data_IF_722605071118
#
_entry.id   IF_722605071118
#
_cell.length_a   1.000
_cell.length_b   1.000
_cell.length_c   1.000
_cell.angle_alpha   90.00
_cell.angle_beta   90.00
_cell.angle_gamma   90.00
#
_symmetry.space_group_name_H-M   'P 1'
#
loop_
_entity.id
_entity.type
_entity.pdbx_description
1 polymer ?
#
# COMPACT_ATOMS: atom_id res chain seq x y z
N UNK A 1 -8.46 -0.65 28.53
CA UNK A 1 -7.27 -0.33 28.74
C UNK A 1 -6.21 -0.35 27.62
N UNK A 2 -5.57 0.91 27.78
CA UNK A 2 -4.31 0.92 26.89
C UNK A 2 -3.19 -0.02 26.95
N UNK A 3 -3.12 -1.23 25.77
CA UNK A 3 -2.14 -1.98 25.73
C UNK A 3 -0.85 -0.90 25.86
N UNK A 4 0.58 -1.12 26.52
CA UNK A 4 1.84 -0.53 26.25
C UNK A 4 2.43 -0.78 25.29
N UNK A 5 2.93 0.59 24.48
CA UNK A 5 3.62 0.62 23.33
C UNK A 5 2.54 0.03 21.89
N UNK A 6 1.18 0.02 21.92
CA UNK A 6 0.41 -0.28 21.01
C UNK A 6 -0.95 1.50 20.79
N UNK A 7 -0.40 1.77 19.53
CA UNK A 7 -1.54 3.00 19.07
C UNK A 7 -3.10 2.21 18.76
N UNK A 8 -3.81 3.45 19.51
CA UNK A 8 -5.11 3.00 19.65
C UNK A 8 -6.16 4.33 18.90
N UNK A 9 -6.75 4.21 18.07
CA UNK A 9 -7.42 5.59 17.63
C UNK A 9 -8.67 5.42 18.77
N UNK A 10 -9.00 6.45 18.69
CA UNK A 10 -10.02 7.17 19.69
C UNK A 10 -10.81 8.08 18.89
N UNK A 11 -12.15 8.39 18.48
CA UNK A 11 -12.91 9.37 18.42
C UNK A 11 -14.00 10.46 18.81
N UNK A 12 -13.44 11.49 18.77
CA UNK A 12 -14.40 12.56 20.17
C UNK A 12 -14.56 13.86 19.20
N UNK A 13 -16.05 14.08 19.82
CA UNK A 13 -16.91 15.17 18.36
C UNK A 13 -16.59 14.97 17.04
N UNK A 14 -16.49 14.36 16.64
CA UNK A 14 -16.09 14.04 15.21
C UNK A 14 -14.35 14.32 15.41
N UNK A 15 -13.51 14.09 16.14
CA UNK A 15 -12.27 14.51 15.46
C UNK A 15 -11.55 13.09 15.84
N UNK A 16 -10.42 12.52 15.16
CA UNK A 16 -9.83 11.16 15.11
C UNK A 16 -8.68 11.96 16.44
N UNK A 17 -7.77 10.87 17.00
CA UNK A 17 -7.03 10.77 17.84
C UNK A 17 -6.16 9.60 18.16
N UNK A 18 -4.91 9.56 17.75
CA UNK A 18 -4.16 8.44 18.56
C UNK A 18 -3.61 8.42 19.73
N UNK A 19 -3.88 7.42 20.80
CA UNK A 19 -2.99 7.19 22.06
C UNK A 19 -2.74 5.97 22.46
N UNK A 20 -1.57 6.16 23.09
CA UNK A 20 -1.02 5.39 23.10
C UNK A 20 -0.24 5.45 24.82
N UNK A 21 -0.11 4.13 25.43
CA UNK A 21 0.83 4.02 26.54
C UNK A 21 1.96 3.73 26.25
N UNK A 22 3.26 4.44 27.31
CA UNK A 22 4.30 3.69 26.84
C UNK A 22 5.24 3.04 28.16
N UNK A 23 5.57 2.41 28.37
CA UNK A 23 6.56 1.26 29.09
C UNK A 23 6.52 1.81 30.53
N UNK A 24 7.11 3.21 30.79
CA UNK A 24 6.73 3.68 32.01
C UNK A 24 5.23 4.14 32.80
N UNK A 25 4.55 3.49 31.67
CA UNK A 25 2.82 3.92 31.82
C UNK A 25 2.29 5.40 31.55
N UNK A 26 3.22 5.97 30.85
CA UNK A 26 2.80 7.25 30.30
C UNK A 26 1.72 7.20 29.45
N UNK A 27 0.65 7.81 29.37
CA UNK A 27 0.11 8.39 28.10
C UNK A 27 -0.01 9.29 27.33
N UNK A 28 0.12 9.30 26.13
CA UNK A 28 0.65 10.25 24.77
C UNK A 28 -1.29 10.18 23.98
N UNK A 29 -1.01 11.33 23.16
CA UNK A 29 -2.24 11.73 22.76
C UNK A 29 -1.91 12.57 21.38
N UNK A 30 -2.28 12.15 20.51
CA UNK A 30 -2.03 13.44 19.33
C UNK A 30 -2.98 13.31 18.03
N UNK A 31 -3.44 14.23 17.57
CA UNK A 31 -4.70 14.14 16.26
C UNK A 31 -4.04 13.28 15.46
N UNK A 32 -5.26 12.22 14.94
CA UNK A 32 -4.81 10.93 14.33
C UNK A 32 -4.20 11.03 12.77
N UNK A 33 -4.82 12.80 12.56
CA UNK A 33 -3.83 12.81 11.02
C UNK A 33 -2.12 13.10 11.30
N UNK A 34 -1.33 12.59 10.38
CA UNK A 34 0.15 12.81 10.44
C UNK A 34 0.31 14.00 9.58
N UNK A 35 1.17 15.19 10.28
CA UNK A 35 1.15 16.55 9.96
C UNK A 35 1.83 16.55 8.38
N UNK A 36 2.41 15.56 8.01
CA UNK A 36 3.42 14.85 6.48
C UNK A 36 2.01 15.03 5.68
N UNK A 37 1.55 13.97 5.31
CA UNK A 37 0.60 13.95 4.50
C UNK A 37 -0.81 13.14 4.62
N UNK A 38 -1.16 13.58 6.17
CA UNK A 38 -2.51 13.41 6.91
C UNK A 38 -2.79 11.56 7.22
N UNK A 39 -1.63 10.60 6.96
CA UNK A 39 -1.76 9.51 7.29
C UNK A 39 -2.50 8.92 8.76
N UNK A 40 -3.46 8.28 8.92
CA UNK A 40 -3.75 7.78 10.39
C UNK A 40 -1.93 7.27 11.11
N UNK A 41 -1.82 8.37 12.19
CA UNK A 41 -1.01 7.41 13.32
C UNK A 41 -1.62 6.50 13.77
N UNK A 42 -2.49 5.77 14.14
CA UNK A 42 -3.37 5.05 14.64
C UNK A 42 -2.79 3.87 14.07
N UNK A 43 -2.60 3.55 12.36
CA UNK A 43 -2.43 2.67 11.82
C UNK A 43 -0.86 2.13 11.83
N UNK A 44 0.12 3.45 12.84
CA UNK A 44 1.09 2.81 12.52
C UNK A 44 1.74 1.79 13.50
N UNK A 45 2.99 2.39 14.43
CA UNK A 45 3.49 1.54 15.02
C UNK A 45 4.29 2.52 16.58
N UNK A 46 4.35 2.25 17.99
CA UNK A 46 5.61 2.78 18.75
C UNK A 46 6.55 2.54 18.42
N UNK A 47 7.72 3.15 18.48
CA UNK A 47 8.87 2.88 18.81
C UNK A 47 9.27 3.21 20.06
N UNK A 48 9.70 2.12 20.73
CA UNK A 48 10.65 2.53 21.73
C UNK A 48 11.54 2.80 21.73
N UNK A 49 12.15 3.92 22.90
CA UNK A 49 13.44 4.56 23.37
C UNK A 49 14.27 4.02 24.30
N UNK A 50 15.33 3.80 24.54
CA UNK A 50 16.16 3.71 25.65
C UNK A 50 15.91 3.72 27.39
N UNK A 51 15.07 4.92 27.16
CA UNK A 51 14.39 5.67 28.73
C UNK A 51 13.43 4.49 29.10
N UNK A 52 12.81 3.73 27.75
CA UNK A 52 10.87 3.05 28.05
C UNK A 52 10.61 3.81 27.59
N UNK A 53 10.13 4.97 27.38
CA UNK A 53 8.97 5.74 26.17
C UNK A 53 8.90 5.70 25.06
N UNK A 54 8.05 5.84 24.26
CA UNK A 54 7.78 5.39 22.92
C UNK A 54 7.59 7.00 22.29
N UNK A 55 7.47 6.67 20.79
CA UNK A 55 6.65 7.92 20.41
C UNK A 55 6.19 6.91 18.69
N UNK A 56 4.86 7.72 18.89
CA UNK A 56 4.25 6.99 17.16
C UNK A 56 4.73 7.06 16.01
N UNK A 57 5.04 6.17 14.98
CA UNK A 57 5.98 6.05 13.84
C UNK A 57 4.97 6.12 12.91
N UNK A 58 5.07 7.49 11.43
CA UNK A 58 4.21 6.89 10.95
C UNK A 58 3.58 6.10 9.74
N UNK A 59 2.93 5.46 9.40
CA UNK A 59 3.45 4.31 8.13
C UNK A 59 3.20 4.89 7.10
N UNK A 60 2.97 6.13 6.70
CA UNK A 60 2.88 6.92 5.36
C UNK A 60 4.51 7.84 5.49
N UNK A 61 5.76 7.47 4.49
CA UNK A 61 7.01 8.10 4.33
C UNK A 61 6.73 9.36 3.42
N UNK A 62 6.41 8.80 2.14
CA UNK A 62 6.87 10.31 1.25
C UNK A 62 5.78 9.73 0.00
N UNK A 63 4.70 10.91 -0.57
CA UNK A 63 4.58 10.86 -2.00
C UNK A 63 5.14 11.58 -3.16
N UNK A 64 5.60 11.21 -4.02
CA UNK A 64 6.38 11.97 -4.78
C UNK A 64 5.40 12.18 -5.93
N UNK A 65 4.78 13.06 -6.77
CA UNK A 65 4.41 13.52 -7.65
C UNK A 65 4.73 14.07 -9.16
N UNK A 66 4.87 13.18 -10.58
CA UNK A 66 5.90 13.65 -11.44
C UNK A 66 4.71 13.30 -12.85
N UNK A 67 3.77 14.05 -12.40
CA UNK A 67 2.72 14.15 -13.55
C UNK A 67 1.69 12.94 -13.69
N UNK A 68 2.20 12.16 -14.85
CA UNK A 68 1.53 10.91 -15.23
C UNK A 68 2.23 9.59 -14.47
N UNK A 69 2.96 10.21 -14.25
CA UNK A 69 4.22 8.67 -12.75
C UNK A 69 3.87 9.37 -11.65
N UNK A 70 4.07 8.48 -10.69
CA UNK A 70 3.99 8.98 -8.93
C UNK A 70 5.08 7.93 -8.16
N UNK A 71 5.38 7.84 -7.07
CA UNK A 71 6.04 6.77 -6.10
C UNK A 71 5.07 7.43 -4.67
N UNK A 72 4.89 6.04 -4.01
CA UNK A 72 4.48 6.27 -3.05
C UNK A 72 5.23 5.02 -1.79
N UNK A 73 6.16 5.52 -0.64
CA UNK A 73 6.73 5.19 -0.07
C UNK A 73 6.18 4.84 1.48
N UNK A 74 5.61 3.31 2.07
CA UNK A 74 4.38 2.64 2.87
C UNK A 74 5.32 1.86 3.97
N UNK A 75 5.50 2.11 4.67
CA UNK A 75 5.88 1.14 5.84
C UNK A 75 4.66 0.59 6.45
N UNK A 76 4.53 -0.78 6.25
CA UNK A 76 3.54 -1.65 7.23
C UNK A 76 4.61 -2.57 8.33
N UNK A 77 3.73 -2.83 9.37
CA UNK A 77 4.32 -3.57 10.44
C UNK A 77 3.36 -4.94 10.34
N UNK A 78 4.29 -6.15 10.54
CA UNK A 78 3.41 -6.90 10.28
C UNK A 78 3.02 -8.05 11.70
N UNK A 79 1.64 -8.30 11.50
CA UNK A 79 1.69 -8.84 12.71
C UNK A 79 2.59 -10.04 13.47
N UNK A 80 2.43 -9.72 14.83
CA UNK A 80 3.66 -10.89 15.00
C UNK A 80 2.95 -12.38 14.77
N UNK A 81 3.92 -13.24 13.95
CA UNK A 81 3.37 -14.95 14.07
C UNK A 81 3.04 -14.91 15.32
N UNK A 82 2.01 -16.69 15.69
CA UNK A 82 1.93 -17.34 16.52
C UNK A 82 2.78 -18.60 15.47
N UNK A 83 2.80 -19.66 16.94
CA UNK A 83 3.91 -21.01 16.64
C UNK A 83 2.65 -21.35 15.17
N UNK A 84 2.10 -21.59 15.46
CA UNK A 84 1.40 -22.35 13.94
C UNK A 84 1.68 -21.73 12.74
N UNK A 85 1.56 -20.21 12.31
CA UNK A 85 2.24 -19.45 11.41
C UNK A 85 3.65 -19.59 11.09
N UNK A 86 4.27 -20.32 11.62
CA UNK A 86 5.73 -20.21 11.36
C UNK A 86 5.63 -21.96 10.98
N UNK A 87 4.61 -22.65 11.87
CA UNK A 87 5.06 -24.19 11.05
C UNK A 87 4.19 -23.89 9.62
N UNK A 88 3.57 -23.04 9.20
CA UNK A 88 3.02 -23.08 8.20
C UNK A 88 4.26 -22.34 6.59
N UNK A 89 4.92 -21.42 7.40
CA UNK A 89 5.72 -20.37 6.77
C UNK A 89 7.19 -20.43 7.44
N UNK A 90 8.14 -21.11 7.45
CA UNK A 90 9.23 -20.79 8.41
C UNK A 90 9.80 -19.63 7.61
N UNK A 91 9.58 -19.22 6.64
CA UNK A 91 9.95 -17.58 5.80
C UNK A 91 9.99 -16.71 6.47
N UNK A 92 8.98 -16.41 7.53
CA UNK A 92 8.34 -15.52 8.63
C UNK A 92 9.09 -15.24 9.79
N UNK A 93 10.18 -16.38 9.94
CA UNK A 93 11.22 -16.21 10.85
C UNK A 93 13.03 -15.13 9.87
N UNK A 94 12.53 -14.98 8.97
CA UNK A 94 13.35 -14.05 8.22
C UNK A 94 12.80 -13.38 8.19
N UNK A 95 11.85 -12.70 7.39
CA UNK A 95 11.18 -11.79 7.31
C UNK A 95 11.00 -10.65 8.40
N UNK A 96 11.51 -9.10 7.92
CA UNK A 96 11.65 -7.99 9.06
C UNK A 96 9.96 -7.87 9.63
N UNK A 97 10.00 -7.27 10.31
CA UNK A 97 8.76 -6.53 11.24
C UNK A 97 7.96 -6.01 10.82
N UNK A 98 9.04 -4.70 9.85
CA UNK A 98 8.61 -3.46 9.49
C UNK A 98 8.83 -4.06 7.96
N UNK A 99 7.80 -3.94 6.81
CA UNK A 99 7.88 -4.58 5.55
C UNK A 99 8.16 -2.63 4.98
N UNK A 100 8.48 -2.19 4.06
CA UNK A 100 8.83 -1.26 3.27
C UNK A 100 8.69 -1.28 2.03
N UNK A 101 7.77 -0.90 1.79
CA UNK A 101 6.47 -1.03 0.39
C UNK A 101 7.23 0.67 -0.59
N UNK A 102 7.77 0.09 -1.78
CA UNK A 102 7.44 1.58 -2.92
C UNK A 102 6.76 0.84 -3.85
N UNK A 103 5.45 1.64 -4.20
CA UNK A 103 4.60 2.01 -4.62
C UNK A 103 4.73 2.46 -5.92
N UNK A 104 5.15 2.31 -7.75
CA UNK A 104 4.96 3.01 -8.20
C UNK A 104 4.10 3.18 -9.57
N UNK A 105 3.47 4.18 -9.90
CA UNK A 105 1.90 4.17 -11.00
C UNK A 105 2.17 4.88 -11.93
N UNK A 106 1.65 4.70 -12.93
CA UNK A 106 1.92 4.94 -14.41
C UNK A 106 0.78 4.94 -14.87
N UNK A 107 0.00 6.20 -14.69
CA UNK A 107 -1.72 6.51 -15.04
C UNK A 107 -1.33 6.48 -16.46
N UNK A 108 -2.28 6.10 -17.02
CA UNK A 108 -3.45 5.68 -16.23
C UNK A 108 -4.05 3.55 -15.96
N UNK A 109 -2.54 3.27 -16.82
CA UNK A 109 -2.86 1.83 -16.34
C UNK A 109 -1.88 0.87 -15.96
N UNK A 110 -1.08 0.66 -15.14
CA UNK A 110 -0.25 0.34 -14.37
C UNK A 110 0.17 0.81 -12.94
N UNK A 111 0.35 0.02 -12.02
CA UNK A 111 0.81 0.09 -10.88
C UNK A 111 2.11 -0.97 -10.78
N UNK A 112 2.85 -0.87 -9.89
CA UNK A 112 4.43 -1.19 -9.56
C UNK A 112 4.32 -1.22 -8.11
N UNK A 113 4.04 -2.96 -7.71
CA UNK A 113 5.06 -3.01 -6.01
C UNK A 113 6.81 -3.24 -6.05
N UNK A 114 7.25 -2.25 -5.51
CA UNK A 114 8.71 -3.24 -4.71
C UNK A 114 8.77 -3.42 -3.80
N UNK A 115 9.09 -4.62 -3.37
CA UNK A 115 9.48 -5.53 -1.99
C UNK A 115 10.82 -6.25 -1.95
N UNK A 116 11.86 -5.33 -1.28
CA UNK A 116 13.14 -5.57 -1.15
C UNK A 116 13.05 -6.09 0.38
N UNK A 117 14.08 -7.25 0.67
CA UNK A 117 14.27 -8.22 1.18
C UNK A 117 15.60 -8.39 1.51
N UNK A 118 16.12 -9.11 2.52
CA UNK A 118 17.94 -9.65 2.62
C UNK A 118 17.28 -11.25 2.14
N UNK A 119 16.52 -12.16 1.79
CA UNK A 119 16.54 -13.37 1.13
C UNK A 119 15.86 -12.89 -0.34
N UNK A 120 14.70 -12.22 -0.91
CA UNK A 120 14.80 -12.14 -2.33
C UNK A 120 14.10 -10.70 -2.33
N UNK A 121 14.23 -9.73 -3.57
CA UNK A 121 13.59 -8.68 -4.09
C UNK A 121 12.42 -9.22 -4.99
N UNK A 122 11.78 -8.15 -4.63
CA UNK A 122 10.15 -8.40 -5.54
C UNK A 122 9.59 -7.53 -6.63
N UNK A 123 9.79 -7.74 -7.85
CA UNK A 123 8.66 -6.48 -8.17
C UNK A 123 7.30 -7.16 -8.54
N UNK A 124 6.17 -6.45 -8.28
CA UNK A 124 4.72 -7.07 -9.16
C UNK A 124 4.33 -5.62 -9.89
N UNK A 125 3.79 -6.10 -11.28
CA UNK A 125 3.44 -4.98 -12.08
C UNK A 125 1.68 -5.68 -12.20
N UNK A 126 1.15 -4.59 -12.00
CA UNK A 126 -0.61 -4.91 -12.33
C UNK A 126 -1.07 -4.23 -12.83
N UNK A 127 -1.35 -4.74 -14.27
CA UNK A 127 -1.88 -4.13 -16.19
C UNK A 127 -3.31 -3.59 -15.72
N UNK A 128 -3.93 -2.83 -15.75
CA UNK A 128 -5.81 -2.69 -15.54
C UNK A 128 -5.84 -1.94 -17.03
N UNK A 129 -6.67 -3.31 -17.33
CA UNK A 129 -6.94 -3.09 -19.20
C UNK A 129 -8.37 -2.79 -18.97
N UNK A 130 -9.25 -1.74 -19.16
CA UNK A 130 -10.63 -1.64 -19.85
C UNK A 130 -11.03 -2.45 -20.82
N UNK A 131 -11.89 -3.29 -20.94
CA UNK A 131 -12.57 -4.37 -22.25
C UNK A 131 -13.94 -3.54 -22.05
N UNK A 132 -14.54 -2.85 -21.47
CA UNK A 132 -15.75 -2.35 -21.48
C UNK A 132 -16.18 -1.53 -20.48
N UNK A 133 -17.28 -1.00 -20.71
CA UNK A 133 -17.58 0.55 -19.26
C UNK A 133 -17.71 -0.59 -17.76
N UNK A 134 -18.39 -1.55 -18.39
CA UNK A 134 -18.52 -2.54 -17.20
C UNK A 134 -17.50 -3.80 -16.59
N UNK A 135 -16.39 -3.54 -17.50
CA UNK A 135 -15.48 -5.18 -17.44
C UNK A 135 -13.85 -4.21 -17.76
N UNK A 136 -13.43 -4.81 -16.35
CA UNK A 136 -11.63 -4.65 -16.59
C UNK A 136 -11.18 -5.54 -16.35
N UNK A 137 -10.11 -5.85 -17.27
CA UNK A 137 -9.10 -6.93 -17.26
C UNK A 137 -8.02 -6.70 -16.53
N UNK A 138 -7.33 -7.09 -15.01
CA UNK A 138 -6.08 -7.48 -14.69
C UNK A 138 -4.89 -8.10 -14.95
N UNK A 139 -3.78 -8.11 -15.15
CA UNK A 139 -2.77 -9.16 -15.45
C UNK A 139 -1.95 -8.46 -14.04
N UNK A 140 -1.38 -9.50 -13.37
CA UNK A 140 -0.43 -9.22 -12.37
C UNK A 140 0.52 -10.06 -12.57
N UNK A 141 1.78 -9.19 -13.01
CA UNK A 141 2.73 -9.92 -13.35
C UNK A 141 3.88 -10.17 -12.27
N UNK A 142 4.85 -11.21 -11.54
CA UNK A 142 5.80 -10.66 -10.65
C UNK A 142 6.80 -11.46 -10.76
N UNK A 143 7.76 -10.11 -10.91
CA UNK A 143 9.48 -10.71 -11.13
C UNK A 143 10.01 -10.88 -9.22
N UNK A 144 10.28 -11.91 -9.24
CA UNK A 144 11.50 -13.06 -8.16
C UNK A 144 12.96 -12.91 -7.95
N UNK A 145 13.14 -12.15 -7.25
CA UNK A 145 15.07 -12.32 -7.59
C UNK A 145 15.47 -12.98 -6.06
N UNK A 146 15.82 -14.47 -5.77
CA UNK A 146 16.25 -15.40 -4.83
C UNK A 146 17.57 -14.16 -4.70
N UNK A 147 18.16 -14.18 -3.62
CA UNK A 147 19.05 -13.43 -3.29
C UNK A 147 19.93 -14.71 -1.71
N UNK A 148 19.18 -15.66 -1.70
CA UNK A 148 19.47 -16.73 -0.86
C UNK A 148 18.88 -18.26 -1.93
N UNK A 149 19.53 -19.19 -1.29
CA UNK A 149 19.09 -20.51 -1.77
C UNK A 149 17.58 -21.13 -0.99
N UNK A 150 17.43 -20.82 -0.01
CA UNK A 150 16.19 -20.98 0.65
C UNK A 150 15.22 -20.34 0.04
N UNK A 151 15.28 -19.13 -0.37
CA UNK A 151 14.15 -18.67 -1.22
C UNK A 151 13.77 -19.55 -2.45
N UNK A 152 14.17 -20.18 -3.26
CA UNK A 152 13.65 -21.26 -4.14
C UNK A 152 12.56 -21.74 -3.42
N UNK A 153 12.59 -22.38 -1.97
CA UNK A 153 11.72 -22.97 -1.52
C UNK A 153 9.93 -22.49 -1.11
N UNK A 154 10.36 -20.97 -1.04
CA UNK A 154 9.22 -20.31 -0.71
C UNK A 154 8.63 -19.97 -1.91
N UNK A 155 9.21 -19.85 -3.21
CA UNK A 155 8.95 -19.68 -4.24
C UNK A 155 7.17 -19.80 -4.75
N UNK A 156 6.70 -21.33 -4.25
CA UNK A 156 5.63 -21.69 -4.87
C UNK A 156 4.03 -20.78 -3.53
N UNK A 157 4.86 -20.71 -2.23
CA UNK A 157 3.79 -20.53 -1.45
C UNK A 157 3.84 -18.56 -1.69
N UNK A 158 4.81 -18.36 -2.03
CA UNK A 158 4.40 -16.98 -2.58
C UNK A 158 3.35 -16.59 -3.73
N UNK A 159 3.78 -17.14 -4.94
CA UNK A 159 2.36 -17.41 -5.91
C UNK A 159 0.53 -17.05 -5.09
N UNK A 160 0.90 -18.00 -4.33
CA UNK A 160 -0.57 -18.54 -3.97
C UNK A 160 -0.80 -16.67 -2.87
N UNK A 161 0.32 -16.35 -2.08
CA UNK A 161 -0.30 -15.43 -1.54
C UNK A 161 -0.49 -14.23 -2.66
N UNK A 162 0.26 -14.03 -3.62
CA UNK A 162 -0.39 -13.09 -4.50
C UNK A 162 -1.88 -12.87 -4.91
N UNK A 163 -2.15 -14.37 -5.18
CA UNK A 163 -3.41 -14.75 -5.58
C UNK A 163 -4.64 -14.01 -4.89
N UNK A 164 -4.26 -14.44 -3.17
CA UNK A 164 -5.10 -13.98 -2.08
C UNK A 164 -5.27 -12.12 -2.67
N UNK A 165 -4.37 -11.97 -1.88
CA UNK A 165 -4.15 -10.43 -2.23
C UNK A 165 -5.04 -9.83 -3.12
N UNK A 166 -4.85 -10.08 -4.67
CA UNK A 166 -5.49 -9.77 -6.09
C UNK A 166 -7.10 -10.17 -5.86
N UNK A 167 -7.35 -11.54 -5.10
CA UNK A 167 -9.09 -11.67 -5.09
C UNK A 167 -9.84 -10.68 -4.20
N UNK A 168 -8.52 -10.53 -2.53
CA UNK A 168 -9.08 -9.97 -1.74
C UNK A 168 -9.66 -7.92 -2.42
N UNK A 169 -8.69 -7.69 -3.22
CA UNK A 169 -9.04 -6.79 -3.85
C UNK A 169 -10.27 -6.26 -5.21
N UNK A 170 -9.61 -7.59 -5.82
CA UNK A 170 -11.06 -7.29 -6.60
C UNK A 170 -12.44 -7.78 -6.18
N UNK A 171 -12.66 -8.38 -5.02
CA UNK A 171 -13.92 -8.70 -4.18
C UNK A 171 -14.05 -7.16 -3.96
N UNK A 172 -13.06 -6.06 -3.42
CA UNK A 172 -13.58 -5.26 -2.80
C UNK A 172 -13.58 -4.21 -3.40
N UNK A 173 -13.06 -4.29 -5.10
CA UNK A 173 -13.46 -3.14 -5.85
C UNK A 173 -14.95 -3.87 -6.60
N UNK A 174 -15.68 -5.15 -6.51
CA UNK A 174 -16.86 -5.70 -6.87
C UNK A 174 -17.87 -5.13 -6.29
N UNK A 175 -17.76 -4.15 -5.05
CA UNK A 175 -18.61 -4.04 -3.85
C UNK A 175 -18.48 -2.60 -3.91
N UNK A 176 -17.89 -1.54 -4.73
CA UNK A 176 -17.62 -0.43 -4.31
C UNK A 176 -18.95 0.01 -5.49
N UNK A 177 -19.65 1.57 -5.20
CA UNK A 177 -20.77 1.77 -5.92
C UNK A 177 -19.96 2.62 -7.18
N UNK A 178 -19.67 2.67 -8.05
CA UNK A 178 -19.27 3.16 -9.34
C UNK A 178 -20.00 5.01 -9.25
N UNK A 179 -18.77 5.62 -9.54
CA UNK A 179 -19.19 6.93 -10.26
C UNK A 179 -20.31 7.60 -8.62
N UNK A 180 -20.17 7.13 -7.48
CA UNK A 180 -20.76 7.57 -6.91
C UNK A 180 -19.61 8.64 -5.59
N UNK A 181 -20.33 10.28 -5.46
CA UNK A 181 -19.45 11.22 -4.97
C UNK A 181 -19.31 10.52 -3.23
N UNK A 182 -17.83 10.41 -3.07
CA UNK A 182 -17.55 10.58 -1.67
C UNK A 182 -18.43 10.99 -0.86
N UNK A 183 -19.05 10.68 -0.12
CA UNK A 183 -19.35 11.54 0.84
C UNK A 183 -18.46 11.64 2.37
N UNK A 184 -17.42 11.38 2.39
CA UNK A 184 -16.19 11.56 3.63
C UNK A 184 -15.24 11.48 2.41
N UNK A 185 -14.43 12.31 2.16
CA UNK A 185 -12.83 12.53 1.87
C UNK A 185 -12.29 12.40 3.36
N UNK A 186 -11.11 11.54 3.21
CA UNK A 186 -10.28 11.54 4.64
C UNK A 186 -9.12 12.11 3.70
N UNK A 187 -8.49 12.70 5.18
CA UNK A 187 -7.94 14.25 4.61
C UNK A 187 -6.25 13.31 4.19
N UNK A 188 -6.35 11.75 3.87
CA UNK A 188 -4.80 11.57 3.30
C UNK A 188 -5.09 10.72 2.30
N UNK A 189 -6.02 11.31 1.26
CA UNK A 189 -5.78 10.44 -0.11
C UNK A 189 -5.28 10.90 -1.28
N UNK A 190 -4.06 11.45 -1.03
CA UNK A 190 -2.83 12.15 -1.98
C UNK A 190 -3.00 11.40 -2.97
N UNK A 191 -3.03 9.56 -2.97
CA UNK A 191 -2.68 8.90 -4.17
C UNK A 191 -4.36 9.64 -4.56
N UNK A 192 -5.79 9.30 -4.07
CA UNK A 192 -6.83 9.25 -5.02
C UNK A 192 -7.12 11.21 -5.98
N UNK A 193 -6.31 11.99 -5.12
CA UNK A 193 -6.15 13.31 -5.49
C UNK A 193 -5.25 13.47 -6.85
N UNK A 194 -3.99 12.70 -6.79
CA UNK A 194 -3.65 12.79 -7.92
C UNK A 194 -4.00 11.53 -9.27
N UNK A 195 -5.23 10.80 -8.95
CA UNK A 195 -5.34 10.30 -9.60
C UNK A 195 -6.58 11.17 -10.30
N UNK A 196 -7.57 11.62 -9.54
CA UNK A 196 -8.39 12.41 -10.32
C UNK A 196 -8.04 13.62 -10.98
N UNK A 197 -6.75 14.17 -10.33
CA UNK A 197 -6.21 14.75 -11.19
C UNK A 197 -5.52 15.12 -12.80
N UNK A 198 -5.30 13.51 -12.46
CA UNK A 198 -4.87 13.16 -14.12
C UNK A 198 -5.63 12.14 -15.05
N UNK A 199 -6.78 12.19 -14.55
CA UNK A 199 -8.31 11.94 -15.46
C UNK A 199 -8.70 13.16 -15.52
N UNK A 200 -8.80 14.62 -15.08
CA UNK A 200 -9.59 15.53 -15.41
C UNK A 200 -8.77 16.10 -16.61
N UNK A 201 -7.09 15.52 -16.82
CA UNK A 201 -6.42 16.32 -17.30
C UNK A 201 -5.88 15.62 -18.59
N UNK A 202 -6.56 14.18 -18.73
CA UNK A 202 -5.97 13.59 -19.71
C UNK A 202 -6.94 12.91 -20.73
N UNK A 203 -6.01 13.30 -21.93
CA UNK A 203 -6.67 13.76 -23.52
C UNK A 203 -7.56 12.72 -23.64
N UNK A 204 -8.63 13.29 -24.70
CA UNK A 204 -9.49 12.32 -25.08
C UNK A 204 -9.03 11.33 -26.18
N UNK A 205 -8.45 10.05 -26.02
CA UNK A 205 -7.99 9.49 -27.18
C UNK A 205 -8.86 8.96 -28.45
N UNK A 206 -8.71 10.11 -29.08
CA UNK A 206 -9.63 10.06 -30.36
C UNK A 206 -8.97 8.89 -31.53
N UNK A 207 -9.64 8.03 -32.27
CA UNK A 207 -9.37 6.55 -32.36
C UNK A 207 -8.30 7.24 -33.93
N UNK A 208 -7.29 6.44 -33.48
CA UNK A 208 -5.75 6.58 -34.37
C UNK A 208 -5.89 6.71 -35.78
N UNK A 209 -5.90 7.76 -36.36
CA UNK A 209 -6.26 7.64 -37.69
C UNK A 209 -4.93 6.89 -38.53
N UNK A 210 -5.61 5.61 -38.74
CA UNK A 210 -4.43 4.83 -39.54
C UNK A 210 -4.16 5.06 -40.94
N UNK A 211 -5.33 5.94 -41.94
CA UNK A 211 -4.82 6.24 -43.25
C UNK A 211 -3.97 6.68 -43.66
N UNK A 212 -2.90 7.80 -42.69
CA UNK A 212 -1.69 7.95 -43.24
C UNK A 212 -0.42 6.93 -42.94
N UNK A 213 -0.56 6.19 -44.17
CA UNK A 213 1.04 5.64 -44.38
C UNK A 213 1.72 6.55 -45.12
N UNK A 214 2.60 7.41 -44.82
CA UNK A 214 3.11 8.30 -45.92
C UNK A 214 4.78 8.22 -46.20
N UNK A 215 4.67 6.41 -45.94
CA UNK A 215 6.22 5.79 -46.28
C UNK A 215 5.84 4.44 -47.31
N UNK A 216 4.82 5.08 -48.64
CA UNK A 216 5.02 4.29 -49.83
C UNK A 216 5.83 5.21 -50.78
N UNK A 217 6.74 5.07 -51.17
CA UNK A 217 7.64 5.71 -52.03
C UNK A 217 9.46 5.45 -51.83
#
# INVERSE_FOLDING_TARGET
MLKPNLPMKVSLYGKDYVLWQDSTGNISCLPNACPHMGAMLSAGWCVKKSDGSSAIACPFKQFIDNGLHSHAYIAQVRKKPNLQDFLKNPGLLAMPQVLEAHLENFFPFMGMVHGESPLLSLKECHFYLPESETHSRVYVLMFVKANHPIAHAIKRNLLRLVEVVTEQDAYTLSKIYVNTPQHIKLNNEVGMDWVRRNYASFPAIVEPNFSRSQYAR
#
